data_IF_969882462187
#
_entry.id   IF_969882462187
#
_cell.length_a   1.000
_cell.length_b   1.000
_cell.length_c   1.000
_cell.angle_alpha   90.00
_cell.angle_beta   90.00
_cell.angle_gamma   90.00
#
_symmetry.space_group_name_H-M   'P 1'
#
loop_
_entity.id
_entity.type
_entity.pdbx_description
1 polymer ?
#
# COMPACT_ATOMS: atom_id res chain seq x y z
N UNK A 1 -0.47 -9.79 -2.85
CA UNK A 1 0.21 -8.33 -2.71
C UNK A 1 1.67 -8.65 -2.12
N UNK A 2 2.19 -9.54 -1.47
CA UNK A 2 3.25 -9.26 -0.94
C UNK A 2 4.84 -9.02 -1.94
N UNK A 3 4.29 -9.26 -3.45
CA UNK A 3 5.65 -9.28 -4.68
C UNK A 3 5.09 -8.27 -5.71
N UNK A 4 4.00 -7.24 -5.71
CA UNK A 4 3.51 -6.45 -6.61
C UNK A 4 2.66 -5.08 -6.56
N UNK A 5 2.90 -4.34 -7.34
CA UNK A 5 2.26 -3.45 -7.25
C UNK A 5 0.39 -3.41 -6.53
N UNK A 6 -0.01 -2.06 -5.73
CA UNK A 6 -0.71 -2.53 -4.90
C UNK A 6 -1.27 -0.68 -5.31
N UNK A 7 -2.74 -0.57 -5.34
CA UNK A 7 -3.41 0.49 -5.56
C UNK A 7 -4.17 1.05 -4.55
N UNK A 8 -3.87 2.25 -3.37
CA UNK A 8 -4.70 3.09 -2.50
C UNK A 8 -6.05 3.17 -3.04
N UNK A 9 -7.27 2.46 -3.10
CA UNK A 9 -8.49 3.36 -3.69
C UNK A 9 -8.91 3.54 -2.47
N UNK A 10 -9.64 4.87 -2.15
CA UNK A 10 -10.62 5.69 -1.81
C UNK A 10 -11.91 4.97 -2.16
N UNK A 11 -12.92 3.84 -1.12
CA UNK A 11 -14.35 3.95 -1.51
C UNK A 11 -15.00 3.95 -0.32
N UNK A 12 -16.03 5.45 -0.22
CA UNK A 12 -16.64 5.85 1.06
C UNK A 12 -16.09 6.24 2.38
N UNK A 13 -15.93 5.52 3.54
CA UNK A 13 -15.18 5.99 4.62
C UNK A 13 -13.65 5.07 4.62
N UNK A 14 -13.62 4.24 3.77
CA UNK A 14 -12.39 3.47 4.39
C UNK A 14 -11.95 3.78 2.44
N UNK A 15 -10.49 3.32 2.72
CA UNK A 15 -9.56 2.69 1.74
C UNK A 15 -9.79 1.34 1.41
N UNK A 16 -9.52 1.03 -0.19
CA UNK A 16 -9.47 -0.47 -0.33
C UNK A 16 -7.87 -0.91 -1.00
N UNK A 17 -7.50 -1.51 -0.91
CA UNK A 17 -6.09 -2.34 -1.38
C UNK A 17 -6.43 -2.83 -2.41
N UNK A 18 -6.25 -2.54 -4.06
CA UNK A 18 -6.16 -3.02 -4.93
C UNK A 18 -5.11 -3.62 -5.63
N UNK A 19 -4.91 -5.14 -6.25
CA UNK A 19 -4.37 -5.58 -6.55
C UNK A 19 -4.64 -5.68 -8.32
N UNK A 20 -4.12 -4.34 -9.18
CA UNK A 20 -3.86 -4.27 -10.39
C UNK A 20 -3.70 -5.83 -11.46
N UNK A 21 -2.68 -6.60 -10.77
CA UNK A 21 -2.44 -8.01 -11.48
C UNK A 21 -3.50 -8.81 -11.69
N UNK A 22 -4.57 -9.10 -11.08
CA UNK A 22 -5.72 -10.07 -10.84
C UNK A 22 -6.62 -9.41 -12.00
N UNK A 23 -7.39 -10.28 -12.53
CA UNK A 23 -8.71 -10.07 -13.42
C UNK A 23 -9.79 -9.11 -12.79
N UNK A 24 -10.30 -9.10 -11.58
CA UNK A 24 -10.58 -8.49 -10.74
C UNK A 24 -9.84 -7.75 -9.64
N UNK A 25 -9.41 -6.30 -9.49
CA UNK A 25 -8.74 -5.88 -8.79
C UNK A 25 -9.00 -6.00 -7.62
N UNK A 26 -9.96 -6.14 -7.16
CA UNK A 26 -10.63 -5.88 -5.35
C UNK A 26 -10.92 -7.43 -5.04
N UNK A 27 -10.71 -8.70 -5.75
CA UNK A 27 -11.05 -9.92 -5.30
C UNK A 27 -10.04 -10.14 -3.67
N UNK A 28 -10.71 -10.97 -2.76
CA UNK A 28 -9.89 -10.63 -1.32
C UNK A 28 -9.52 -9.42 -0.82
N UNK A 29 -10.16 -8.10 -1.65
CA UNK A 29 -8.88 -7.19 -0.76
C UNK A 29 -8.69 -6.81 0.09
N UNK A 30 -7.73 -6.14 0.83
CA UNK A 30 -7.47 -5.47 2.27
C UNK A 30 -8.61 -4.37 2.49
N UNK A 31 -9.10 -4.17 3.38
CA UNK A 31 -9.92 -2.89 3.81
C UNK A 31 -9.20 -2.18 5.15
N UNK A 32 -8.47 -0.61 4.83
CA UNK A 32 -7.93 0.12 5.86
C UNK A 32 -9.26 0.93 6.46
N UNK A 33 -9.54 1.09 7.35
CA UNK A 33 -10.03 2.47 8.01
C UNK A 33 -8.75 3.33 8.55
N UNK A 34 -9.35 4.58 7.93
CA UNK A 34 -7.86 6.06 8.45
C UNK A 34 -8.71 6.88 9.66
N UNK A 35 -7.44 6.51 10.66
CA UNK A 35 -7.34 6.87 12.37
C UNK A 35 -7.54 8.34 11.96
N UNK A 36 -6.33 8.84 11.21
CA UNK A 36 -5.79 10.30 11.23
C UNK A 36 -5.12 10.73 9.93
N UNK A 37 -4.77 11.93 9.45
CA UNK A 37 -4.18 12.29 8.38
C UNK A 37 -2.92 11.43 7.86
N UNK A 38 -2.60 10.51 8.86
CA UNK A 38 -1.35 9.99 8.25
C UNK A 38 -1.09 8.40 8.71
N UNK A 39 -2.05 8.27 9.73
CA UNK A 39 -2.25 6.78 9.55
C UNK A 39 -4.17 6.32 9.77
N UNK A 40 -3.75 4.62 9.71
CA UNK A 40 -5.36 4.23 9.55
C UNK A 40 -4.81 2.51 10.40
N UNK A 41 -5.94 1.37 9.92
CA UNK A 41 -5.34 0.03 10.05
C UNK A 41 -5.96 -1.17 9.56
N UNK A 42 -6.19 -1.72 9.32
CA UNK A 42 -6.76 -3.22 8.29
C UNK A 42 -7.73 -3.16 9.62
N UNK A 43 -9.41 -3.24 8.16
CA UNK A 43 -9.97 -3.93 8.68
C UNK A 43 -11.06 -5.34 8.54
N UNK A 44 -10.11 -5.44 7.21
CA UNK A 44 -10.18 -6.79 6.63
C UNK A 44 -8.79 -6.99 6.23
N UNK A 45 -8.37 -7.90 5.97
CA UNK A 45 -6.83 -7.99 6.10
C UNK A 45 -6.43 -9.45 4.81
N UNK A 46 -6.31 -9.53 3.77
CA UNK A 46 -5.99 -10.49 2.34
C UNK A 46 -4.58 -10.90 2.59
N UNK A 47 -4.45 -12.04 2.54
CA UNK A 47 -3.13 -12.97 2.41
C UNK A 47 -2.46 -12.92 4.25
N UNK A 48 -1.25 -12.08 4.01
CA UNK A 48 -0.22 -12.10 5.16
C UNK A 48 -0.51 -10.82 6.36
N UNK A 49 -1.68 -10.10 5.96
CA UNK A 49 -1.72 -8.72 6.67
C UNK A 49 -2.21 -9.29 7.55
N UNK A 50 -2.67 -8.78 9.23
CA UNK A 50 -3.78 -8.97 10.51
C UNK A 50 -4.54 -7.87 10.64
N UNK A 51 -5.92 -8.60 10.82
CA UNK A 51 -6.68 -7.08 11.32
C UNK A 51 -6.34 -6.58 12.52
N UNK A 52 -6.27 -4.89 12.19
CA UNK A 52 -5.68 -4.14 13.43
C UNK A 52 -4.45 -3.66 13.18
N UNK A 53 -3.95 -4.80 11.77
CA UNK A 53 -2.13 -4.11 12.06
C UNK A 53 -1.79 -2.12 11.54
N UNK A 54 -1.33 -1.70 11.87
CA UNK A 54 -0.68 -0.41 11.48
C UNK A 54 -0.83 -0.23 9.85
N UNK A 55 -1.34 0.74 9.55
CA UNK A 55 -0.97 1.35 8.34
C UNK A 55 -0.32 2.84 8.38
N UNK A 56 0.65 3.53 7.95
CA UNK A 56 1.57 4.93 7.69
C UNK A 56 1.74 5.04 6.67
N UNK A 57 1.24 6.46 6.25
CA UNK A 57 1.98 7.03 5.43
C UNK A 57 3.11 8.29 5.79
N UNK A 58 4.29 8.08 4.76
CA UNK A 58 5.26 9.03 4.78
C UNK A 58 5.21 10.35 3.66
N UNK A 59 5.50 11.58 4.20
CA UNK A 59 5.40 12.39 3.04
C UNK A 59 6.85 13.17 3.22
N UNK A 60 6.65 13.29 1.77
CA UNK A 60 7.94 14.20 1.55
C UNK A 60 7.31 15.15 2.01
N UNK A 61 8.69 16.41 1.76
CA UNK A 61 8.78 18.15 1.32
C UNK A 61 7.50 18.31 -0.03
N UNK A 62 6.75 19.38 0.33
CA UNK A 62 5.48 19.62 -0.83
C UNK A 62 4.31 18.91 -0.35
N UNK A 63 4.52 17.93 0.55
CA UNK A 63 3.25 17.64 1.08
C UNK A 63 2.74 15.73 0.57
N UNK A 64 3.69 15.64 -0.28
CA UNK A 64 3.49 14.07 -1.35
C UNK A 64 4.16 13.35 -0.70
N UNK A 65 3.04 11.89 -0.93
CA UNK A 65 3.46 10.85 -0.07
C UNK A 65 4.25 10.23 -1.11
N UNK A 66 5.49 9.73 -0.10
CA UNK A 66 7.15 9.12 -0.33
C UNK A 66 6.94 7.77 -0.22
N UNK A 67 6.59 7.17 1.00
CA UNK A 67 6.02 5.65 1.35
C UNK A 67 4.87 5.61 1.75
N UNK A 68 4.39 4.16 1.94
CA UNK A 68 3.12 3.72 2.86
C UNK A 68 3.86 2.98 3.33
N UNK A 69 3.61 2.13 4.76
CA UNK A 69 4.02 1.69 5.75
C UNK A 69 2.57 0.68 5.61
N UNK A 70 2.39 -0.92 5.84
CA UNK A 70 1.28 -1.70 5.45
C UNK A 70 2.26 -3.10 7.16
N UNK A 71 2.23 -2.20 7.99
CA UNK A 71 2.62 -3.29 9.20
C UNK A 71 4.46 -2.66 9.22
N UNK A 72 5.11 -3.88 8.73
CA UNK A 72 6.47 -4.04 8.85
C UNK A 72 6.69 -3.61 6.56
N UNK A 73 5.64 -3.79 6.06
CA UNK A 73 6.13 -3.73 4.66
C UNK A 73 6.49 -2.44 4.13
N UNK A 74 7.29 -2.08 3.44
CA UNK A 74 7.53 -0.93 2.97
C UNK A 74 6.96 -0.71 1.50
N UNK A 75 6.06 0.27 1.03
CA UNK A 75 5.63 0.58 -0.14
C UNK A 75 6.18 2.00 -0.72
N UNK A 76 6.56 1.62 -1.82
CA UNK A 76 7.40 3.15 -2.48
C UNK A 76 7.00 3.21 -3.75
N UNK A 77 6.70 4.60 -4.59
CA UNK A 77 6.32 4.76 -5.78
C UNK A 77 6.87 3.92 -6.79
N UNK A 78 6.11 3.67 -7.65
CA UNK A 78 6.85 2.68 -8.98
C UNK A 78 8.17 3.18 -9.25
N UNK A 79 7.95 4.77 -9.81
CA UNK A 79 9.32 5.32 -10.53
C UNK A 79 10.85 5.08 -9.27
N UNK A 80 10.41 4.71 -7.97
CA UNK A 80 11.75 4.25 -7.08
C UNK A 80 12.11 2.96 -7.02
N UNK A 81 11.08 1.93 -7.25
CA UNK A 81 11.15 0.50 -7.12
C UNK A 81 11.88 0.33 -8.55
N UNK A 82 11.51 1.28 -9.94
CA UNK A 82 12.11 0.96 -10.50
C UNK A 82 13.43 0.97 -11.13
N UNK A 83 14.04 2.70 -10.44
CA UNK A 83 15.11 3.08 -10.27
C UNK A 83 16.19 1.86 -9.33
N UNK A 84 15.77 1.44 -8.06
CA UNK A 84 16.06 0.70 -7.28
C UNK A 84 16.72 -1.14 -7.86
N UNK A 85 15.32 -1.29 -8.77
CA UNK A 85 15.49 -2.39 -9.45
C UNK A 85 16.83 -2.61 -10.43
N UNK A 86 16.50 -1.31 -11.38
CA UNK A 86 18.06 -1.45 -12.37
C UNK A 86 19.15 -1.17 -12.36
N UNK A 87 19.28 -0.72 -10.82
CA UNK A 87 20.44 -0.44 -9.84
C UNK A 87 21.13 -1.57 -9.58
N UNK A 88 20.45 -2.50 -9.43
CA UNK A 88 20.86 -3.85 -8.54
C UNK A 88 20.62 -4.43 -9.52
N UNK A 89 19.83 -4.98 -10.74
CA UNK A 89 19.46 -5.92 -11.13
C UNK A 89 19.39 -6.26 -12.80
N UNK A 90 20.05 -4.59 -13.12
CA UNK A 90 19.73 -3.96 -14.91
C UNK A 90 21.03 -4.53 -15.75
N UNK A 91 22.04 -5.51 -15.00
CA UNK A 91 23.32 -6.10 -15.47
C UNK A 91 22.65 -6.94 -16.77
#
# INVERSE_FOLDING_TARGET
TLWGAADLVPIGDKVVVATPSLPNPFTEASEITVSDEDHGHFIAAAGTARHGEPVRRVRRPEATVGEIWFGGTRLVPEPEAAAELASRYGG
#
